data_IF_605535921381
#
_entry.id   IF_605535921381
#
_cell.length_a   1.000
_cell.length_b   1.000
_cell.length_c   1.000
_cell.angle_alpha   90.00
_cell.angle_beta   90.00
_cell.angle_gamma   90.00
#
_symmetry.space_group_name_H-M   'P 1'
#
loop_
_entity.id
_entity.type
_entity.pdbx_description
1 polymer ?
#
# COMPACT_ATOMS: atom_id res chain seq x y z
N UNK A 1 -78.34 12.45 -5.04
CA UNK A 1 -77.10 12.65 -4.22
C UNK A 1 -75.90 12.14 -4.81
N UNK A 2 -74.81 12.68 -5.26
CA UNK A 2 -73.87 11.72 -5.95
C UNK A 2 -72.82 11.59 -5.40
N UNK A 3 -72.30 10.82 -5.29
CA UNK A 3 -71.28 9.86 -5.31
C UNK A 3 -70.95 8.52 -5.36
N UNK A 4 -69.76 7.77 -5.96
CA UNK A 4 -68.55 8.16 -6.35
C UNK A 4 -67.57 7.17 -7.39
N UNK A 5 -67.07 8.10 -8.70
CA UNK A 5 -66.43 7.28 -9.32
C UNK A 5 -65.57 7.15 -8.90
N UNK A 6 -64.84 5.31 -9.01
CA UNK A 6 -63.62 4.87 -8.49
C UNK A 6 -62.77 5.50 -9.48
N UNK A 7 -61.83 6.26 -9.20
CA UNK A 7 -60.47 6.32 -9.80
C UNK A 7 -59.74 5.63 -9.80
N UNK A 8 -59.57 5.29 -11.11
CA UNK A 8 -58.39 4.13 -11.45
C UNK A 8 -57.40 4.98 -11.89
N UNK A 9 -56.22 4.60 -10.59
CA UNK A 9 -54.96 4.62 -10.66
C UNK A 9 -53.91 4.22 -11.24
N UNK A 10 -53.89 4.84 -12.87
CA UNK A 10 -52.78 4.15 -13.72
C UNK A 10 -51.36 4.13 -13.18
N UNK A 11 -50.65 3.39 -12.69
CA UNK A 11 -49.18 3.39 -11.88
C UNK A 11 -48.44 3.51 -13.62
N UNK A 12 -47.96 4.01 -13.91
CA UNK A 12 -47.14 4.28 -15.76
C UNK A 12 -46.30 3.52 -15.05
N UNK A 13 -45.65 2.27 -15.06
CA UNK A 13 -44.46 1.83 -14.67
C UNK A 13 -43.21 2.39 -15.85
N UNK A 14 -42.93 3.69 -15.66
CA UNK A 14 -41.73 4.04 -16.09
C UNK A 14 -40.41 2.88 -16.59
N UNK A 15 -40.60 2.84 -17.72
CA UNK A 15 -39.38 1.36 -17.79
C UNK A 15 -38.07 2.48 -17.35
N UNK A 16 -37.62 1.88 -16.50
CA UNK A 16 -36.01 1.98 -16.03
C UNK A 16 -35.19 1.54 -16.81
N UNK A 17 -34.93 2.05 -18.01
CA UNK A 17 -33.94 1.73 -19.25
C UNK A 17 -32.49 1.20 -18.18
N UNK A 18 -31.99 0.12 -17.19
CA UNK A 18 -30.89 -0.06 -17.01
C UNK A 18 -29.92 0.42 -17.72
N UNK A 19 -29.61 1.53 -17.56
CA UNK A 19 -28.29 1.99 -17.83
C UNK A 19 -27.24 1.33 -17.66
N UNK A 20 -26.68 0.96 -18.10
CA UNK A 20 -25.31 -0.26 -18.34
C UNK A 20 -24.67 1.13 -17.56
N UNK A 21 -24.13 1.14 -16.03
CA UNK A 21 -23.15 1.88 -15.32
C UNK A 21 -22.07 0.98 -15.92
N UNK A 22 -21.07 2.17 -16.54
CA UNK A 22 -20.36 2.38 -17.77
C UNK A 22 -18.89 1.99 -15.92
N UNK A 23 -18.41 1.04 -15.55
CA UNK A 23 -17.29 1.13 -14.33
C UNK A 23 -17.20 2.24 -13.83
N UNK A 24 -17.49 3.29 -13.55
CA UNK A 24 -17.02 4.33 -13.07
C UNK A 24 -16.34 4.59 -11.83
N UNK A 25 -14.95 5.01 -11.52
CA UNK A 25 -14.53 5.73 -10.01
C UNK A 25 -15.43 5.91 -8.58
N UNK A 26 -16.68 6.73 -9.15
CA UNK A 26 -17.64 7.12 -8.67
C UNK A 26 -19.07 6.48 -8.23
N UNK A 27 -18.62 5.15 -8.66
CA UNK A 27 -19.58 3.83 -7.77
C UNK A 27 -19.35 3.32 -6.39
N UNK A 28 -19.76 3.71 -5.31
CA UNK A 28 -19.29 3.18 -4.15
C UNK A 28 -19.54 1.62 -3.91
N UNK A 29 -19.61 0.81 -5.04
CA UNK A 29 -19.87 -0.83 -5.04
C UNK A 29 -18.33 -0.99 -5.80
N UNK A 30 -17.74 0.36 -6.10
CA UNK A 30 -16.54 -0.68 -6.76
C UNK A 30 -15.39 -0.80 -5.95
N UNK A 31 -15.18 0.21 -4.83
CA UNK A 31 -14.29 -0.97 -3.91
C UNK A 31 -14.08 -2.04 -3.71
N UNK A 32 -15.38 -3.08 -3.60
CA UNK A 32 -15.35 -4.19 -3.32
C UNK A 32 -14.67 -5.19 -4.50
N UNK A 33 -14.26 -4.30 -5.63
CA UNK A 33 -14.76 -5.28 -7.00
C UNK A 33 -13.11 -4.92 -7.35
N UNK A 34 -12.55 -3.76 -7.28
CA UNK A 34 -10.95 -3.49 -7.75
C UNK A 34 -9.88 -3.73 -6.97
N UNK A 35 -9.60 -4.44 -7.16
CA UNK A 35 -7.75 -4.54 -6.67
C UNK A 35 -7.13 -3.63 -6.23
N UNK A 36 -6.97 -3.61 -4.71
CA UNK A 36 -5.76 -3.04 -4.09
C UNK A 36 -4.27 -3.03 -4.43
N UNK A 37 -3.62 -1.65 -4.71
CA UNK A 37 -2.88 -1.50 -5.23
C UNK A 37 -1.76 -2.04 -4.93
N UNK A 38 -1.91 -2.74 -3.35
CA UNK A 38 -0.98 -3.67 -2.77
C UNK A 38 -0.76 -4.98 -3.66
N UNK A 39 -1.99 -5.48 -3.98
CA UNK A 39 -1.92 -6.76 -4.98
C UNK A 39 -1.67 -6.59 -6.64
N UNK A 40 -1.90 -5.17 -7.11
CA UNK A 40 -0.77 -4.85 -8.03
C UNK A 40 1.02 -4.81 -8.30
N UNK A 41 1.36 -4.34 -7.33
CA UNK A 41 2.66 -3.76 -6.93
C UNK A 41 3.38 -5.77 -6.46
N UNK A 42 2.36 -6.84 -6.18
CA UNK A 42 3.06 -7.94 -5.39
C UNK A 42 2.78 -9.03 -6.64
N UNK A 43 2.34 -8.96 -7.68
CA UNK A 43 1.36 -9.33 -8.99
C UNK A 43 2.94 -9.18 -10.31
N UNK A 44 3.28 -8.14 -10.11
CA UNK A 44 4.56 -7.52 -10.88
C UNK A 44 6.04 -8.13 -10.31
N UNK A 45 6.18 -8.03 -9.09
CA UNK A 45 7.77 -8.29 -8.89
C UNK A 45 7.74 -9.72 -8.17
N UNK A 46 9.23 -10.43 -8.75
CA UNK A 46 9.72 -11.34 -8.43
C UNK A 46 9.52 -11.07 -6.82
N UNK A 47 8.65 -12.34 -5.90
CA UNK A 47 8.61 -12.27 -4.60
C UNK A 47 9.94 -12.81 -3.90
N UNK A 48 10.98 -12.51 -4.54
CA UNK A 48 12.44 -12.75 -3.76
C UNK A 48 12.01 -12.05 -2.51
N UNK A 49 12.31 -13.22 -1.14
CA UNK A 49 11.76 -12.60 0.08
C UNK A 49 13.09 -11.71 0.33
N UNK A 50 12.85 -10.50 0.24
CA UNK A 50 14.32 -9.20 1.04
C UNK A 50 14.91 -9.60 2.04
N UNK A 51 13.95 -10.69 3.24
CA UNK A 51 14.84 -11.19 4.37
C UNK A 51 15.94 -12.29 4.23
N UNK A 52 15.30 -12.84 2.81
CA UNK A 52 16.47 -14.44 2.55
C UNK A 52 17.62 -13.71 1.73
N UNK A 53 17.70 -12.52 1.62
CA UNK A 53 18.76 -11.55 0.97
C UNK A 53 19.88 -11.46 2.06
N UNK A 54 20.93 -12.02 1.65
CA UNK A 54 22.43 -11.34 2.55
C UNK A 54 22.53 -10.28 2.49
N UNK A 55 22.48 -9.53 3.97
CA UNK A 55 22.77 -8.43 3.98
C UNK A 55 23.99 -8.21 4.40
N UNK A 56 25.00 -6.78 4.34
CA UNK A 56 26.20 -6.60 4.41
C UNK A 56 26.60 -5.32 5.41
N UNK A 57 27.32 -4.78 6.61
CA UNK A 57 27.25 -4.21 7.12
C UNK A 57 27.57 -2.58 6.45
N UNK A 58 27.73 -1.31 6.90
CA UNK A 58 28.42 -0.42 6.04
C UNK A 58 30.02 -0.09 5.64
N UNK A 59 30.55 -1.17 6.44
CA UNK A 59 31.83 -1.68 5.86
C UNK A 59 32.26 -2.90 4.87
N UNK A 60 30.98 -3.15 4.11
CA UNK A 60 30.71 -4.08 3.39
C UNK A 60 30.81 -5.20 3.94
N UNK A 61 31.08 -6.03 4.82
CA UNK A 61 30.76 -6.91 5.56
C UNK A 61 29.97 -7.89 5.77
N UNK A 62 29.99 -9.19 5.67
CA UNK A 62 28.48 -10.20 5.54
C UNK A 62 28.10 -10.16 6.68
N UNK A 63 27.31 -10.10 7.42
CA UNK A 63 25.82 -9.57 8.91
C UNK A 63 25.65 -11.16 8.88
N UNK A 64 26.50 -11.65 9.73
CA UNK A 64 26.25 -13.70 10.16
C UNK A 64 25.17 -13.81 10.62
N UNK A 65 24.49 -12.75 11.78
CA UNK A 65 23.88 -12.63 12.67
C UNK A 65 23.16 -11.30 12.84
N UNK A 66 22.16 -11.19 11.82
CA UNK A 66 21.35 -10.33 11.92
C UNK A 66 20.25 -10.25 12.61
N UNK A 67 19.75 -8.73 12.88
CA UNK A 67 18.74 -8.50 14.16
C UNK A 67 17.58 -8.70 13.44
N UNK A 68 16.52 -9.16 14.66
CA UNK A 68 15.21 -9.09 13.60
C UNK A 68 14.61 -8.06 13.47
N UNK A 69 14.82 -7.14 14.02
CA UNK A 69 14.45 -5.82 13.87
C UNK A 69 15.14 -5.17 12.71
N UNK A 70 15.92 -5.16 12.56
CA UNK A 70 16.86 -4.84 11.49
C UNK A 70 17.28 -5.62 10.94
N UNK A 71 17.62 -6.20 9.98
CA UNK A 71 18.53 -6.91 9.29
C UNK A 71 19.87 -6.14 8.48
N UNK A 72 19.86 -4.82 8.28
CA UNK A 72 21.01 -4.01 8.05
C UNK A 72 22.29 -4.14 9.66
N UNK A 73 21.71 -4.54 10.43
CA UNK A 73 22.79 -4.69 12.07
C UNK A 73 23.01 -5.69 12.40
N UNK A 74 23.99 -6.40 12.90
CA UNK A 74 24.02 -7.46 13.49
C UNK A 74 24.07 -7.34 15.05
N UNK A 75 23.12 -8.84 15.63
CA UNK A 75 22.51 -8.50 17.15
C UNK A 75 22.81 -8.37 18.05
N UNK A 76 24.39 -8.39 17.75
CA UNK A 76 25.06 -8.36 19.18
C UNK A 76 25.52 -6.48 19.31
N UNK A 77 25.76 -5.44 18.29
CA UNK A 77 26.12 -4.47 17.78
C UNK A 77 25.68 -3.88 19.26
N UNK A 78 26.31 -2.60 19.97
CA UNK A 78 25.83 -1.90 20.94
C UNK A 78 24.89 -0.86 20.35
N UNK A 79 23.88 -0.52 21.11
CA UNK A 79 23.01 0.93 20.88
C UNK A 79 23.56 1.66 20.81
N UNK A 80 24.95 2.20 21.19
CA UNK A 80 25.80 3.85 20.93
C UNK A 80 26.06 3.51 19.64
N UNK A 81 26.87 2.22 19.17
CA UNK A 81 27.73 2.47 17.72
C UNK A 81 27.17 2.58 17.22
N UNK A 82 25.59 1.94 16.83
CA UNK A 82 24.77 2.35 15.77
C UNK A 82 24.74 3.51 15.83
N UNK A 83 23.70 4.30 16.65
CA UNK A 83 23.61 6.02 16.78
C UNK A 83 25.30 6.44 15.94
N UNK A 84 26.01 6.10 16.81
CA UNK A 84 27.15 7.03 16.17
C UNK A 84 27.53 7.02 14.46
N UNK A 85 27.17 5.41 14.31
CA UNK A 85 27.16 4.88 12.63
C UNK A 85 26.34 5.97 11.97
N UNK A 86 24.96 6.28 12.19
CA UNK A 86 24.10 6.98 11.75
C UNK A 86 25.16 8.32 11.91
N UNK A 87 25.12 8.95 12.90
CA UNK A 87 25.64 10.33 12.86
C UNK A 87 26.63 10.40 11.60
N UNK A 88 27.49 9.76 11.81
CA UNK A 88 28.54 9.71 10.86
C UNK A 88 28.28 9.84 9.55
N UNK A 89 27.31 8.94 9.20
CA UNK A 89 27.01 8.53 7.42
C UNK A 89 26.31 9.96 7.17
N UNK A 90 25.38 10.81 8.17
CA UNK A 90 24.69 11.67 8.14
C UNK A 90 25.46 12.96 8.17
N UNK A 91 26.30 12.79 8.22
CA UNK A 91 27.57 14.01 8.58
C UNK A 91 28.63 13.89 7.29
N UNK A 92 28.69 12.70 6.79
CA UNK A 92 29.06 12.52 5.25
C UNK A 92 28.09 12.54 4.54
N UNK A 93 27.05 12.46 4.39
CA UNK A 93 26.41 12.64 3.35
C UNK A 93 26.05 14.17 3.00
N UNK A 94 26.10 15.18 4.02
CA UNK A 94 25.84 16.66 4.02
C UNK A 94 27.34 17.07 3.39
N UNK A 95 28.34 16.52 4.01
CA UNK A 95 29.43 17.02 3.76
C UNK A 95 29.84 17.21 1.88
N UNK A 96 29.16 15.58 1.48
CA UNK A 96 29.20 15.42 -0.01
C UNK A 96 28.26 16.30 -0.35
N UNK A 97 26.47 16.66 -0.08
CA UNK A 97 26.17 17.91 -0.76
C UNK A 97 26.20 19.39 -0.58
N UNK A 98 27.38 19.48 0.44
CA UNK A 98 28.17 20.74 0.33
C UNK A 98 29.32 21.04 -0.69
N UNK A 99 29.48 20.15 -1.08
CA UNK A 99 30.56 20.55 -2.38
C UNK A 99 30.02 19.97 -3.77
#
# INVERSE_FOLDING_TARGET
>A
MASSAASERTESVSSHSYKKSLSNKADPNAALREEQPIANAIGGTSLFSLRSMQHRDAKGEIITDPDRSNPTRPRLERPLDTIRSFEAAIEARRRENAM
#
